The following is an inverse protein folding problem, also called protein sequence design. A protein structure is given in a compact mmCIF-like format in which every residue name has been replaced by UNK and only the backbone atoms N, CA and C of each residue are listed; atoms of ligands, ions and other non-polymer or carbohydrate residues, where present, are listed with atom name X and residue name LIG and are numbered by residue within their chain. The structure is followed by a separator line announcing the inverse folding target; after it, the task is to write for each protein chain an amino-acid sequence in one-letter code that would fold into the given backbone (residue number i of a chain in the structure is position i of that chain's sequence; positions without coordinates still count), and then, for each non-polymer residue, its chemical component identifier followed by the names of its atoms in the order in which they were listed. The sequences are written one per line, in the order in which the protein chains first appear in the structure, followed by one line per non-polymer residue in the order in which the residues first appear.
data_IF_931536680453
#
_entry.id   IF_931536680453
#
_cell.length_a   1.000
_cell.length_b   1.000
_cell.length_c   1.000
_cell.angle_alpha   90.00
_cell.angle_beta   90.00
_cell.angle_gamma   90.00
#
_symmetry.space_group_name_H-M   'P 1'
#
loop_
_entity.id
_entity.type
_entity.pdbx_description
1 polymer ?
#
# COMPACT_ATOMS: atom_id res chain seq x y z
N UNK A 1 5.49 9.10 -39.97
CA UNK A 1 6.35 7.68 -39.18
C UNK A 1 4.88 7.20 -38.98
N UNK A 2 4.51 6.21 -39.56
CA UNK A 2 3.36 5.03 -39.08
C UNK A 2 4.13 4.51 -38.09
N UNK A 3 2.97 3.78 -37.38
CA UNK A 3 3.41 2.68 -36.12
C UNK A 3 3.36 1.58 -36.57
N UNK A 4 4.71 0.76 -36.52
CA UNK A 4 5.30 -0.55 -37.15
C UNK A 4 5.12 -1.46 -35.63
N UNK A 5 4.93 -2.15 -36.30
CA UNK A 5 4.81 -3.72 -35.06
C UNK A 5 5.82 -3.98 -35.02
N UNK A 6 6.93 -3.89 -34.82
CA UNK A 6 8.18 -4.38 -34.45
C UNK A 6 8.68 -3.45 -33.80
N UNK A 7 8.48 -3.98 -32.54
CA UNK A 7 8.85 -3.35 -31.19
C UNK A 7 10.64 -3.26 -31.26
N UNK A 8 10.86 -2.05 -31.34
CA UNK A 8 12.56 -2.30 -30.79
C UNK A 8 12.64 -1.61 -29.28
N UNK A 9 12.93 -2.46 -28.75
CA UNK A 9 13.64 -1.91 -27.10
C UNK A 9 14.52 -0.40 -26.80
N UNK A 10 15.08 -0.33 -28.46
CA UNK A 10 16.04 0.78 -28.00
C UNK A 10 15.08 2.49 -28.99
N UNK A 11 14.40 1.74 -29.46
CA UNK A 11 13.59 3.56 -29.90
C UNK A 11 13.40 4.47 -28.97
N UNK A 12 14.01 5.75 -29.42
CA UNK A 12 14.09 6.72 -28.68
C UNK A 12 12.86 7.46 -28.76
N UNK A 13 11.99 7.63 -29.36
CA UNK A 13 10.06 8.06 -29.93
C UNK A 13 9.47 7.46 -28.76
N UNK A 14 9.66 5.95 -28.95
CA UNK A 14 8.77 5.72 -27.71
C UNK A 14 9.08 5.74 -26.71
N UNK A 15 10.51 5.78 -26.05
CA UNK A 15 10.29 6.98 -24.57
C UNK A 15 9.77 8.02 -24.34
N UNK A 16 9.27 8.11 -23.51
CA UNK A 16 8.84 9.35 -23.04
C UNK A 16 10.02 10.36 -22.26
N UNK A 17 10.76 10.71 -22.89
CA UNK A 17 11.66 11.65 -22.53
C UNK A 17 11.25 13.02 -21.70
N UNK A 18 10.58 13.42 -20.85
CA UNK A 18 10.51 14.57 -20.61
C UNK A 18 10.92 14.30 -19.27
N UNK A 19 11.88 15.74 -19.54
CA UNK A 19 13.20 15.55 -18.37
C UNK A 19 12.75 15.88 -16.92
N UNK A 20 12.16 15.20 -16.32
CA UNK A 20 11.90 15.16 -14.51
C UNK A 20 13.51 15.66 -14.21
N UNK A 21 13.85 16.81 -13.53
CA UNK A 21 14.87 17.40 -12.73
C UNK A 21 15.39 16.78 -12.18
N UNK A 22 16.56 16.49 -11.35
CA UNK A 22 17.01 15.94 -9.77
C UNK A 22 16.14 15.99 -9.04
N UNK A 23 15.24 16.80 -8.74
CA UNK A 23 14.38 16.84 -7.83
C UNK A 23 13.13 16.02 -7.48
N UNK A 24 13.07 15.41 -6.28
CA UNK A 24 11.95 14.17 -5.86
C UNK A 24 10.76 14.52 -6.60
N UNK A 25 9.95 13.71 -7.69
CA UNK A 25 8.92 14.65 -8.34
C UNK A 25 7.87 14.47 -7.32
N UNK A 26 6.90 15.09 -7.12
CA UNK A 26 6.12 15.69 -6.52
C UNK A 26 4.73 14.53 -6.73
N UNK A 27 4.80 14.16 -7.25
CA UNK A 27 3.40 12.74 -7.46
C UNK A 27 4.31 11.21 -6.80
N UNK A 28 5.80 10.94 -6.91
CA UNK A 28 6.11 10.19 -5.45
C UNK A 28 6.35 10.80 -3.79
N UNK A 29 5.97 11.76 -4.19
CA UNK A 29 5.66 12.56 -2.44
C UNK A 29 4.44 12.39 -1.76
N UNK A 30 3.42 12.90 -3.24
CA UNK A 30 2.13 12.36 -2.88
C UNK A 30 2.13 10.55 -2.20
N UNK A 31 2.74 10.06 -3.00
CA UNK A 31 2.61 8.71 -3.03
C UNK A 31 3.26 8.17 -1.35
N UNK A 32 4.48 8.88 -0.83
CA UNK A 32 5.10 8.78 0.24
C UNK A 32 4.05 8.75 1.42
N UNK A 33 3.38 10.00 1.51
CA UNK A 33 2.16 10.56 2.47
C UNK A 33 1.37 9.55 2.17
N UNK A 34 0.53 9.36 1.58
CA UNK A 34 -0.70 8.48 1.25
C UNK A 34 -0.19 6.82 1.83
N UNK A 35 0.90 6.22 1.66
CA UNK A 35 1.31 5.68 2.33
C UNK A 35 1.85 5.59 3.47
N UNK A 36 2.60 6.83 4.30
CA UNK A 36 2.75 6.91 5.54
C UNK A 36 1.44 7.30 6.41
N UNK A 37 0.28 7.79 5.91
CA UNK A 37 -1.04 7.94 6.08
C UNK A 37 -2.16 7.04 6.19
N UNK A 38 -2.07 5.52 5.22
CA UNK A 38 -2.58 4.28 5.40
C UNK A 38 -1.38 3.97 6.60
N UNK A 39 -0.72 3.33 6.61
CA UNK A 39 0.49 2.99 7.53
C UNK A 39 -0.09 3.26 9.18
N UNK A 40 -0.32 4.70 9.22
CA UNK A 40 -0.47 5.38 10.70
C UNK A 40 -1.83 4.71 10.88
N UNK A 41 -3.24 4.80 9.78
CA UNK A 41 -4.53 4.26 10.19
C UNK A 41 -4.27 2.80 10.68
N UNK A 42 -3.58 1.89 9.16
CA UNK A 42 -3.26 0.48 9.95
C UNK A 42 -2.85 0.26 11.10
N UNK A 43 -1.89 1.16 11.77
CA UNK A 43 -1.46 1.13 13.30
C UNK A 43 -2.41 1.81 14.50
N UNK A 44 -3.41 2.35 14.49
CA UNK A 44 -4.44 3.17 14.91
C UNK A 44 -5.25 1.95 15.02
N UNK A 45 -5.67 1.17 13.80
CA UNK A 45 -7.17 0.40 13.98
C UNK A 45 -6.47 -1.15 14.29
N UNK A 46 -5.17 -1.20 14.10
CA UNK A 46 -4.80 -2.93 14.83
C UNK A 46 -4.50 -2.62 16.00
N UNK A 47 -4.32 -1.59 16.75
CA UNK A 47 -4.24 -1.13 18.13
C UNK A 47 -5.96 -0.90 18.59
N UNK A 48 -6.80 -0.32 18.27
CA UNK A 48 -8.03 -0.29 18.72
C UNK A 48 -9.02 -1.92 18.52
N UNK A 49 -8.31 -3.03 16.97
CA UNK A 49 -8.41 -4.46 17.49
C UNK A 49 -8.37 -4.79 18.64
N UNK A 50 -7.25 -4.72 19.10
CA UNK A 50 -6.75 -5.34 20.28
C UNK A 50 -7.44 -5.03 21.41
N UNK A 51 -7.90 -3.67 21.53
CA UNK A 51 -8.23 -3.45 22.97
C UNK A 51 -10.19 -3.31 22.42
N UNK A 52 -10.11 -3.70 21.86
CA UNK A 52 -12.03 -4.37 21.39
C UNK A 52 -12.01 -5.42 22.06
N UNK A 53 -13.03 -5.48 22.80
CA UNK A 53 -13.39 -6.74 23.39
C UNK A 53 -13.95 -8.02 22.23
N UNK A 54 -14.49 -9.45 23.11
CA UNK A 54 -16.04 -10.29 22.26
C UNK A 54 -16.79 -8.77 22.26
N UNK A 55 -17.94 -8.97 21.78
CA UNK A 55 -19.12 -8.03 21.72
C UNK A 55 -19.73 -8.62 23.22
N UNK A 56 -20.42 -7.66 23.80
CA UNK A 56 -21.51 -8.17 24.72
C UNK A 56 -22.65 -8.86 23.97
N UNK A 57 -23.22 -9.41 24.62
CA UNK A 57 -24.44 -10.34 24.30
C UNK A 57 -24.22 -11.24 22.76
N UNK A 58 -22.81 -11.28 22.20
CA UNK A 58 -22.74 -12.10 21.28
C UNK A 58 -22.69 -13.61 21.90
N UNK A 59 -23.00 -14.70 20.58
CA UNK A 59 -22.74 -16.12 21.22
C UNK A 59 -21.56 -16.61 21.61
N UNK A 60 -21.72 -17.33 22.72
CA UNK A 60 -20.26 -17.74 23.40
C UNK A 60 -19.58 -18.60 22.47
N UNK A 61 -19.90 -19.47 22.03
CA UNK A 61 -19.53 -20.62 20.99
C UNK A 61 -18.45 -20.05 20.25
N UNK A 62 -18.88 -18.70 19.73
CA UNK A 62 -17.99 -17.99 18.97
C UNK A 62 -17.07 -17.57 19.38
N UNK A 63 -16.83 -17.07 20.51
CA UNK A 63 -15.74 -16.16 20.80
C UNK A 63 -14.27 -17.16 20.74
N UNK A 64 -14.26 -17.68 20.80
CA UNK A 64 -13.07 -18.41 20.27
C UNK A 64 -12.43 -17.92 19.03
N UNK A 65 -12.79 -18.56 17.86
CA UNK A 65 -12.60 -17.96 16.56
C UNK A 65 -12.96 -16.66 16.58
N UNK A 66 -13.49 -15.82 16.67
CA UNK A 66 -13.56 -14.34 16.35
C UNK A 66 -12.29 -13.89 16.98
N UNK A 67 -12.23 -13.56 18.51
CA UNK A 67 -10.85 -13.34 19.01
C UNK A 67 -9.51 -13.58 18.29
N UNK A 68 -9.38 -15.13 18.08
CA UNK A 68 -8.05 -15.68 17.17
C UNK A 68 -8.33 -14.69 15.68
N UNK A 69 -9.16 -14.67 15.25
CA UNK A 69 -9.37 -13.63 13.84
C UNK A 69 -9.05 -12.57 14.02
N UNK A 70 -9.69 -11.89 15.09
CA UNK A 70 -9.26 -10.02 15.28
C UNK A 70 -7.75 -9.96 15.85
N UNK A 71 -7.18 -11.02 16.41
CA UNK A 71 -5.97 -10.50 16.84
C UNK A 71 -5.22 -10.87 15.53
N UNK A 72 -5.49 -11.88 14.44
CA UNK A 72 -4.42 -12.30 13.86
C UNK A 72 -4.72 -10.93 12.56
N UNK A 73 -5.50 -10.38 12.63
CA UNK A 73 -6.05 -9.14 11.39
C UNK A 73 -5.50 -7.95 12.73
N UNK A 74 -5.23 -7.72 13.51
CA UNK A 74 -4.80 -6.55 14.39
C UNK A 74 -3.40 -6.74 14.10
N UNK A 75 -2.75 -7.97 13.92
CA UNK A 75 -0.95 -8.15 13.84
C UNK A 75 -0.81 -8.31 12.62
N UNK A 76 -1.75 -8.51 11.65
CA UNK A 76 -1.46 -8.64 10.14
C UNK A 76 -1.54 -6.98 9.76
N UNK A 77 -2.20 -5.91 10.48
CA UNK A 77 -2.42 -4.83 10.03
C UNK A 77 -0.91 -4.00 10.73
N UNK A 78 -0.73 -4.22 12.13
CA UNK A 78 0.27 -3.51 12.32
C UNK A 78 1.89 -3.96 11.84
N UNK A 79 2.09 -5.40 11.11
CA UNK A 79 3.37 -5.61 10.64
C UNK A 79 3.22 -5.23 9.39
N UNK A 80 2.19 -5.08 8.50
CA UNK A 80 2.34 -4.90 7.35
C UNK A 80 2.08 -3.08 7.40
N UNK A 81 1.73 -2.35 8.14
CA UNK A 81 1.96 -0.71 8.65
C UNK A 81 3.20 -0.63 8.60
N UNK A 82 4.14 -1.01 9.35
CA UNK A 82 5.81 -1.15 9.70
C UNK A 82 6.60 -1.56 8.26
N UNK A 83 6.21 -2.64 7.42
CA UNK A 83 6.71 -2.87 6.24
C UNK A 83 6.68 -1.87 5.15
N UNK A 84 5.21 -1.31 5.50
CA UNK A 84 4.56 -0.68 4.42
C UNK A 84 5.61 0.94 4.63
N UNK A 85 5.82 1.39 6.19
CA UNK A 85 6.50 2.61 6.60
C UNK A 85 8.36 1.80 5.79
N UNK A 86 8.47 0.99 6.09
CA UNK A 86 9.98 0.73 5.88
C UNK A 86 10.23 0.65 4.54
N UNK A 87 9.33 0.72 3.62
CA UNK A 87 8.72 0.29 2.01
C UNK A 87 9.01 2.11 1.56
N UNK A 88 8.56 3.04 2.36
CA UNK A 88 8.20 4.12 1.68
C UNK A 88 9.16 4.84 2.39
N UNK A 89 10.20 4.88 3.42
CA UNK A 89 11.33 5.35 3.80
C UNK A 89 12.60 5.38 2.98
N UNK A 90 12.16 4.02 1.30
CA UNK A 90 13.05 3.75 0.24
C UNK A 90 12.98 4.63 -0.47
N UNK A 91 11.32 5.42 -0.47
CA UNK A 91 11.47 5.66 -1.83
C UNK A 91 12.09 7.63 -2.05
N UNK A 92 12.10 8.34 -1.12
CA UNK A 92 13.39 9.12 -1.41
C UNK A 92 14.67 8.84 -2.26
N UNK A 93 15.45 7.36 -2.29
CA UNK A 93 16.48 6.91 -2.23
C UNK A 93 16.64 6.04 -4.03
N UNK A 94 15.49 6.40 -4.40
CA UNK A 94 15.15 5.93 -6.08
C UNK A 94 15.50 4.34 -6.08
N UNK A 95 15.53 3.76 -5.08
CA UNK A 95 15.99 2.16 -5.06
C UNK A 95 15.04 1.61 -6.12
N UNK A 96 15.34 1.04 -6.99
CA UNK A 96 14.98 0.34 -7.88
C UNK A 96 14.30 -0.81 -7.23
N UNK A 97 14.49 -1.74 -6.22
CA UNK A 97 13.81 -2.72 -5.99
C UNK A 97 12.81 -2.61 -4.26
N UNK A 98 12.68 -1.39 -4.50
CA UNK A 98 11.18 -0.77 -3.36
C UNK A 98 9.82 -0.79 -3.34
N UNK A 99 10.17 -0.71 -5.43
CA UNK A 99 8.53 -1.20 -5.78
C UNK A 99 7.79 -1.75 -5.99
N UNK A 100 8.77 -3.22 -5.98
CA UNK A 100 8.29 -4.81 -6.17
C UNK A 100 7.61 -4.85 -4.90
N UNK A 101 8.61 -4.65 -3.80
CA UNK A 101 7.65 -5.10 -2.29
C UNK A 101 6.55 -4.06 -1.70
N UNK A 102 7.11 -2.84 -2.39
CA UNK A 102 6.16 -1.95 -1.68
C UNK A 102 4.53 -2.23 -2.15
N UNK A 103 4.64 -2.70 -3.09
CA UNK A 103 3.20 -3.33 -4.36
C UNK A 103 3.02 -4.60 -3.58
N UNK A 104 3.58 -5.75 -2.99
CA UNK A 104 3.45 -6.85 -2.83
C UNK A 104 3.06 -6.43 -1.13
N UNK A 105 3.86 -5.71 -0.36
CA UNK A 105 3.11 -4.96 0.99
C UNK A 105 1.80 -4.47 0.85
N UNK A 106 1.41 -3.56 -0.19
CA UNK A 106 -0.08 -2.87 -0.71
C UNK A 106 -0.60 -3.95 -0.82
N UNK A 107 -0.33 -5.11 -1.81
CA UNK A 107 -2.07 -5.77 -1.72
C UNK A 107 -2.06 -6.74 -0.70
N UNK A 108 -0.92 -6.94 0.19
CA UNK A 108 -1.52 -7.75 1.43
C UNK A 108 -1.82 -7.31 2.50
N UNK A 109 -2.04 -5.78 2.79
CA UNK A 109 -2.34 -4.63 3.17
C UNK A 109 -4.07 -4.77 2.82
N UNK A 110 -4.22 -5.09 1.19
CA UNK A 110 -6.00 -5.24 1.05
C UNK A 110 -6.06 -5.94 1.39
N UNK A 111 -5.82 -7.20 1.17
CA UNK A 111 -6.48 -8.56 1.27
C UNK A 111 -6.61 -8.72 2.90
N UNK A 112 -5.62 -8.35 3.64
CA UNK A 112 -5.95 -8.67 5.58
C UNK A 112 -7.36 -7.62 5.17
N UNK A 113 -7.37 -6.61 4.64
CA UNK A 113 -8.90 -5.60 5.11
C UNK A 113 -9.97 -6.13 4.67
N UNK A 114 -9.62 -6.44 3.60
CA UNK A 114 -11.13 -7.70 2.64
C UNK A 114 -11.44 -8.63 3.37
N UNK A 115 -10.61 -9.51 3.98
CA UNK A 115 -10.65 -10.58 4.88
C UNK A 115 -11.16 -10.44 6.04
N UNK A 116 -11.02 -9.17 6.98
CA UNK A 116 -11.26 -8.78 7.50
C UNK A 116 -13.12 -8.18 7.89
N UNK A 117 -12.98 -7.32 7.05
CA UNK A 117 -14.51 -7.00 6.35
C UNK A 117 -15.42 -8.16 6.08
N UNK A 118 -15.04 -9.36 5.30
CA UNK A 118 -15.97 -10.50 5.49
C UNK A 118 -16.32 -11.33 6.65
N UNK A 119 -15.11 -11.19 7.54
CA UNK A 119 -15.13 -11.85 8.55
C UNK A 119 -16.06 -10.73 9.79
N UNK A 120 -16.56 -10.04 9.32
CA UNK A 120 -17.06 -8.63 9.65
C UNK A 120 -16.45 -8.25 11.39
N UNK A 121 -15.31 -8.29 11.09
CA UNK A 121 -14.07 -7.77 12.44
C UNK A 121 -14.00 -5.99 12.06
N UNK A 122 -13.91 -5.90 10.47
CA UNK A 122 -13.50 -4.57 10.33
C UNK A 122 -14.41 -3.18 10.29
N UNK A 123 -13.45 -2.08 10.58
CA UNK A 123 -14.25 -1.26 10.66
C UNK A 123 -14.38 -0.24 9.50
N UNK A 124 -15.30 0.92 9.12
CA UNK A 124 -15.26 1.44 7.81
C UNK A 124 -13.90 2.43 8.00
N UNK A 125 -13.36 2.45 9.00
CA UNK A 125 -11.23 2.16 8.82
C UNK A 125 -10.78 1.70 7.54
N UNK A 126 -10.93 0.24 7.47
CA UNK A 126 -10.34 -0.62 6.83
C UNK A 126 -10.64 -0.08 4.76
N UNK A 127 -12.16 0.34 5.18
CA UNK A 127 -12.00 1.14 3.45
C UNK A 127 -11.58 2.36 3.13
N UNK A 128 -10.98 3.34 4.08
CA UNK A 128 -10.34 4.30 4.11
C UNK A 128 -8.66 3.77 3.47
N UNK A 129 -8.46 2.82 4.22
CA UNK A 129 -6.98 1.91 4.16
C UNK A 129 -6.70 1.76 2.93
N UNK A 130 -7.91 0.49 2.22
CA UNK A 130 -7.51 0.10 0.90
C UNK A 130 -7.82 1.32 -0.11
N UNK A 131 -8.57 2.46 0.16
CA UNK A 131 -8.84 3.71 -0.82
C UNK A 131 -7.23 3.96 -0.87
N UNK A 132 -6.80 4.79 0.52
CA UNK A 132 -5.35 5.26 0.32
C UNK A 132 -4.37 4.34 -0.22
N UNK A 133 -4.39 3.29 0.02
CA UNK A 133 -3.11 2.48 -0.67
C UNK A 133 -3.39 2.55 -1.91
N UNK A 134 -4.99 2.10 -2.63
CA UNK A 134 -5.16 2.40 -3.67
C UNK A 134 -4.40 3.62 -4.76
N UNK A 135 -4.84 4.76 -4.17
CA UNK A 135 -4.24 5.76 -4.78
C UNK A 135 -2.78 6.01 -4.77
N UNK A 136 -2.24 5.56 -3.74
CA UNK A 136 -0.53 5.19 -2.92
C UNK A 136 0.05 4.35 -4.24
N UNK A 137 -0.69 3.48 -4.72
CA UNK A 137 -0.02 2.90 -5.91
C UNK A 137 -0.49 3.41 -7.44
N UNK A 138 -1.88 4.23 -7.88
CA UNK A 138 -1.10 5.05 -8.80
C UNK A 138 -0.57 6.16 -8.82
N UNK A 139 -0.14 6.48 -7.62
CA UNK A 139 0.71 7.80 -7.35
C UNK A 139 2.24 7.08 -7.70
N UNK A 140 2.10 5.88 -6.96
CA UNK A 140 3.68 4.86 -7.07
C UNK A 140 4.17 4.96 -8.54
N UNK A 141 3.21 4.36 -9.61
CA UNK A 141 3.49 4.11 -10.98
C UNK A 141 3.45 4.95 -12.19
N UNK A 142 2.79 5.90 -11.56
CA UNK A 142 2.63 7.24 -12.46
C UNK A 142 4.17 7.63 -13.28
N UNK A 143 4.11 7.67 -14.91
CA UNK A 143 5.28 7.90 -15.46
C UNK A 143 5.76 8.71 -15.27
N UNK A 144 6.22 10.09 -14.47
CA UNK A 144 7.35 11.00 -13.99
C UNK A 144 7.97 10.39 -12.74
N UNK A 145 6.93 9.42 -11.85
CA UNK A 145 7.87 8.64 -11.19
C UNK A 145 8.32 7.38 -11.41
N UNK A 146 8.38 6.70 -12.58
CA UNK A 146 8.76 5.57 -13.29
C UNK A 146 10.40 6.23 -13.80
N UNK A 147 10.18 7.16 -14.25
CA UNK A 147 11.49 8.09 -15.24
C UNK A 147 12.71 8.51 -13.42
N UNK A 148 12.13 8.63 -12.45
CA UNK A 148 13.14 9.12 -11.48
C UNK A 148 13.98 7.87 -11.29
N UNK A 149 13.34 6.43 -10.79
CA UNK A 149 13.40 5.29 -10.65
C UNK A 149 14.46 4.58 -11.52
N UNK A 150 13.88 4.73 -12.90
CA UNK A 150 15.36 4.22 -13.75
C UNK A 150 16.50 4.95 -14.06
N UNK A 151 16.23 6.04 -13.08
CA UNK A 151 17.79 6.99 -13.42
C UNK A 151 18.71 6.34 -12.16
N UNK A 152 18.39 5.46 -10.88
CA UNK A 152 18.71 5.48 -9.86
C UNK A 152 19.51 4.36 -9.68
#
# INVERSE_FOLDING_TARGET
MFPTVVGDSDDPNRRYTAHTGDTWPPALRTSYWLVMGAALLMLVTGMMLLSAGFPEGADEQFRGPFMRNMRVTAFGNLVLALCLAVAASQFPNGTKGARPWASAFIAGAVFVNIVAFIIQVASWASFAIVVLLTFALFFMFRPASNQFVERA
#
